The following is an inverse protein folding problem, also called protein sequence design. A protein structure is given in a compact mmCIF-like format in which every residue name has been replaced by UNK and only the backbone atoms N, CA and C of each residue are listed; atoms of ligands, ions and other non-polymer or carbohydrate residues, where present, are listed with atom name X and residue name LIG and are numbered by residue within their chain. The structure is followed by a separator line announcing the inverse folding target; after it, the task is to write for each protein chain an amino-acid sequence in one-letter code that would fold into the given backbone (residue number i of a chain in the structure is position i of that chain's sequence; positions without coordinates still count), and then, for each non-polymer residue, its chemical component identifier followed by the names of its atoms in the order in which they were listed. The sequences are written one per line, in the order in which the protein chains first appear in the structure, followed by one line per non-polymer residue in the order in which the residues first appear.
data_IF_336105046354
#
_entry.id   IF_336105046354
#
_cell.length_a   1.000
_cell.length_b   1.000
_cell.length_c   1.000
_cell.angle_alpha   90.00
_cell.angle_beta   90.00
_cell.angle_gamma   90.00
#
_symmetry.space_group_name_H-M   'P 1'
#
loop_
_entity.id
_entity.type
_entity.pdbx_description
1 polymer ?
#
# COMPACT_ATOMS: atom_id res chain seq x y z
N UNK A 1 -33.79 -9.19 -10.00
CA UNK A 1 -32.74 -8.23 -8.38
C UNK A 1 -32.01 -8.09 -8.92
N UNK A 2 -31.54 -6.14 -9.28
CA UNK A 2 -30.16 -5.65 -9.22
C UNK A 2 -29.56 -5.77 -8.24
N UNK A 3 -28.09 -6.28 -8.23
CA UNK A 3 -27.37 -6.28 -7.89
C UNK A 3 -26.57 -4.74 -7.57
N UNK A 4 -26.77 -4.03 -6.43
CA UNK A 4 -26.11 -2.64 -6.18
C UNK A 4 -24.79 -3.35 -5.92
N UNK A 5 -24.00 -2.98 -6.87
CA UNK A 5 -22.59 -3.00 -7.36
C UNK A 5 -22.14 -1.52 -5.82
N UNK A 6 -21.72 -2.33 -4.93
CA UNK A 6 -21.69 -1.37 -3.69
C UNK A 6 -19.46 -0.95 -3.82
N UNK A 7 -19.57 -0.18 -4.15
CA UNK A 7 -18.31 0.55 -4.54
C UNK A 7 -17.92 1.23 -3.29
N UNK A 8 -16.36 0.79 -3.35
CA UNK A 8 -15.55 1.57 -2.14
C UNK A 8 -15.99 3.00 -2.18
N UNK A 9 -16.43 3.64 -1.37
CA UNK A 9 -16.44 5.48 -1.58
C UNK A 9 -15.34 5.55 -0.33
N UNK A 10 -15.07 6.33 -1.43
CA UNK A 10 -13.80 7.67 -0.97
C UNK A 10 -14.48 9.53 -0.28
N UNK A 11 -14.77 9.44 0.58
CA UNK A 11 -14.28 11.70 1.09
C UNK A 11 -13.00 12.07 1.70
N UNK A 12 -13.27 12.99 1.35
CA UNK A 12 -12.25 13.87 1.66
C UNK A 12 -12.95 15.36 2.71
N UNK A 13 -12.97 15.01 4.00
CA UNK A 13 -12.74 16.14 4.65
C UNK A 13 -12.29 17.21 4.48
N UNK A 14 -12.61 18.34 5.88
CA UNK A 14 -11.27 19.32 5.73
C UNK A 14 -10.46 18.57 6.93
N UNK A 15 -10.05 17.65 7.32
CA UNK A 15 -9.35 17.28 8.50
C UNK A 15 -9.19 15.65 8.03
N UNK A 16 -10.02 14.81 7.16
CA UNK A 16 -9.73 13.47 7.26
C UNK A 16 -10.03 12.98 5.64
N UNK A 17 -9.47 12.48 5.02
CA UNK A 17 -9.30 11.15 4.07
C UNK A 17 -10.31 10.22 4.97
N UNK A 18 -12.00 9.45 4.23
CA UNK A 18 -12.28 8.64 4.77
C UNK A 18 -12.70 8.26 3.64
N UNK A 19 -12.23 6.44 3.92
CA UNK A 19 -12.71 5.34 2.55
C UNK A 19 -13.38 4.11 3.52
N UNK A 20 -14.73 4.18 2.90
CA UNK A 20 -15.76 2.97 3.33
C UNK A 20 -15.36 1.91 2.41
N UNK A 21 -15.47 0.46 3.40
CA UNK A 21 -15.10 -0.63 2.57
C UNK A 21 -16.71 -1.16 2.97
N UNK A 22 -17.44 -1.82 2.09
CA UNK A 22 -18.92 -2.73 2.56
C UNK A 22 -18.24 -4.30 2.62
N UNK A 23 -19.01 -4.87 3.33
CA UNK A 23 -18.14 -6.02 3.92
C UNK A 23 -18.27 -7.15 2.54
N UNK A 24 -19.22 -6.54 1.66
CA UNK A 24 -18.73 -7.34 0.33
C UNK A 24 -17.72 -7.40 -0.44
N UNK A 25 -17.06 -6.57 -0.69
CA UNK A 25 -15.52 -6.28 -1.09
C UNK A 25 -14.33 -6.65 -0.33
N UNK A 26 -14.80 -6.86 0.99
CA UNK A 26 -13.67 -7.33 1.36
C UNK A 26 -13.67 -9.23 1.55
N UNK A 27 -12.43 -9.06 1.11
CA UNK A 27 -11.76 -10.89 0.48
C UNK A 27 -11.54 -11.99 1.67
N UNK A 28 -11.06 -11.30 2.70
CA UNK A 28 -10.75 -11.83 3.88
C UNK A 28 -11.83 -11.72 5.36
N UNK A 29 -11.55 -12.42 6.15
CA UNK A 29 -11.99 -12.75 7.41
C UNK A 29 -12.26 -11.56 8.52
N UNK A 30 -12.88 -11.47 8.52
CA UNK A 30 -12.87 -9.96 10.10
C UNK A 30 -11.42 -10.20 10.95
N UNK A 31 -11.08 -11.69 11.52
CA UNK A 31 -10.06 -11.37 12.30
C UNK A 31 -8.96 -11.10 11.54
N UNK A 32 -8.67 -11.41 10.42
CA UNK A 32 -7.43 -11.33 9.47
C UNK A 32 -7.56 -10.30 9.21
N UNK A 33 -8.51 -9.37 9.20
CA UNK A 33 -8.49 -7.75 8.59
C UNK A 33 -8.37 -6.89 10.13
N UNK A 34 -8.68 -7.41 11.08
CA UNK A 34 -8.83 -6.76 12.83
C UNK A 34 -7.41 -6.93 12.68
N UNK A 35 -6.57 -8.18 12.78
CA UNK A 35 -5.39 -8.60 12.67
C UNK A 35 -4.25 -7.53 12.40
N UNK A 36 -4.90 -7.12 10.78
CA UNK A 36 -3.83 -6.45 9.92
C UNK A 36 -3.94 -4.81 10.09
N UNK A 37 -5.35 -3.94 10.27
CA UNK A 37 -5.17 -3.35 10.77
C UNK A 37 -4.44 -3.02 11.84
N UNK A 38 -4.75 -3.49 12.82
CA UNK A 38 -3.98 -3.48 13.91
C UNK A 38 -2.40 -3.10 13.89
N UNK A 39 -1.81 -4.00 13.04
CA UNK A 39 -0.73 -4.26 12.79
C UNK A 39 -0.13 -2.58 11.77
N UNK A 40 -0.90 -2.38 10.88
CA UNK A 40 -0.83 -1.26 9.95
C UNK A 40 -0.81 0.31 11.04
N UNK A 41 -1.95 0.14 11.77
CA UNK A 41 -1.52 1.08 12.97
C UNK A 41 -0.82 0.93 13.75
N UNK A 42 -0.01 0.17 13.79
CA UNK A 42 1.25 0.63 15.06
C UNK A 42 2.33 0.97 14.26
N UNK A 43 2.75 0.75 13.25
CA UNK A 43 3.51 1.07 12.12
C UNK A 43 3.49 2.53 11.64
N UNK A 44 2.30 3.25 11.07
CA UNK A 44 1.95 4.12 10.32
C UNK A 44 2.40 5.47 11.04
N UNK A 45 2.81 6.83 10.32
CA UNK A 45 3.67 7.90 10.72
C UNK A 45 2.55 8.86 10.79
N UNK A 46 1.25 8.31 11.16
CA UNK A 46 0.01 9.75 10.98
C UNK A 46 -1.06 9.02 11.56
N UNK A 47 -2.06 10.13 11.90
CA UNK A 47 -3.31 9.76 11.91
C UNK A 47 -4.20 8.67 11.44
N UNK A 48 -4.15 7.45 11.64
CA UNK A 48 -5.08 6.39 11.32
C UNK A 48 -5.99 5.56 12.29
N UNK A 49 -7.30 5.66 12.19
CA UNK A 49 -8.35 5.25 12.75
C UNK A 49 -8.90 4.26 11.81
N UNK A 50 -9.70 2.78 12.42
CA UNK A 50 -10.60 2.61 11.61
C UNK A 50 -11.80 1.85 12.54
N UNK A 51 -13.25 1.72 11.99
CA UNK A 51 -14.27 1.00 12.66
C UNK A 51 -14.93 0.11 11.84
N UNK A 52 -15.74 -0.42 12.37
CA UNK A 52 -17.34 -1.19 11.68
C UNK A 52 -18.37 -0.56 12.16
N UNK A 53 -19.12 -0.35 10.97
CA UNK A 53 -20.10 0.27 11.02
C UNK A 53 -21.03 0.18 10.06
N UNK A 54 -22.53 -0.72 10.82
CA UNK A 54 -23.40 -1.25 9.51
C UNK A 54 -23.01 -2.27 8.64
N UNK A 55 -21.96 -2.77 8.85
CA UNK A 55 -21.21 -4.21 8.23
C UNK A 55 -20.20 -3.52 7.15
N UNK A 56 -19.59 -1.97 7.37
CA UNK A 56 -19.06 -1.64 6.45
C UNK A 56 -17.88 -1.51 7.44
N UNK A 57 -16.45 -1.64 6.80
CA UNK A 57 -15.12 -0.98 7.05
C UNK A 57 -15.14 0.24 6.90
N UNK A 58 -14.76 1.44 8.27
CA UNK A 58 -15.02 2.65 7.55
C UNK A 58 -13.29 3.10 8.23
N UNK A 59 -12.08 3.65 7.31
CA UNK A 59 -10.79 3.87 7.46
C UNK A 59 -10.80 5.44 7.23
N UNK A 60 -9.94 6.09 8.86
CA UNK A 60 -10.15 7.24 8.73
C UNK A 60 -8.89 7.93 9.06
N UNK A 61 -7.64 8.51 8.10
CA UNK A 61 -6.72 8.91 8.03
C UNK A 61 -6.63 10.11 7.87
N UNK A 62 -5.21 11.02 8.18
CA UNK A 62 -4.77 12.64 8.03
C UNK A 62 -5.33 12.60 6.64
N UNK A 63 -5.46 13.82 6.26
CA UNK A 63 -4.93 14.11 5.00
C UNK A 63 -3.80 14.58 4.54
N UNK A 64 -3.47 14.41 3.68
CA UNK A 64 -1.85 15.16 3.25
C UNK A 64 -2.28 16.28 1.98
N UNK A 65 -1.99 17.56 2.45
CA UNK A 65 -1.82 18.38 1.06
C UNK A 65 0.01 18.48 0.62
N UNK A 66 0.17 18.28 -0.50
CA UNK A 66 1.31 18.20 -1.43
C UNK A 66 1.06 17.82 -2.81
N UNK A 67 2.60 17.95 -3.45
CA UNK A 67 2.37 17.96 -4.74
C UNK A 67 3.60 16.69 -4.83
N UNK A 68 2.75 15.72 -5.43
CA UNK A 68 3.75 14.36 -5.61
C UNK A 68 5.44 14.75 -6.73
N UNK A 69 6.21 14.60 -6.05
CA UNK A 69 7.36 14.54 -6.55
C UNK A 69 8.29 13.41 -6.82
N UNK A 70 9.67 13.25 -7.68
CA UNK A 70 10.71 12.95 -7.68
C UNK A 70 11.38 12.68 -6.19
N UNK A 71 11.50 11.65 -5.20
CA UNK A 71 11.79 11.72 -4.03
C UNK A 71 13.68 11.68 -4.45
N UNK A 72 14.28 12.61 -3.68
CA UNK A 72 15.82 12.76 -3.50
C UNK A 72 16.44 11.91 -2.92
N UNK A 73 17.92 11.65 -2.66
CA UNK A 73 18.53 10.53 -1.80
C UNK A 73 18.22 10.73 -0.74
N UNK A 74 18.23 11.73 0.01
CA UNK A 74 17.94 11.57 1.42
C UNK A 74 16.58 11.25 1.74
N UNK A 75 15.83 11.21 1.16
CA UNK A 75 14.17 10.69 1.42
C UNK A 75 13.97 9.66 0.45
N UNK A 76 15.11 8.65 -0.28
CA UNK A 76 14.67 7.65 -0.56
C UNK A 76 15.64 6.63 0.43
N UNK A 77 16.26 6.81 1.13
CA UNK A 77 17.08 6.25 2.61
C UNK A 77 16.35 6.19 3.39
N UNK A 78 15.73 7.57 3.95
CA UNK A 78 14.44 7.26 4.86
C UNK A 78 13.36 6.65 4.40
N UNK A 79 12.86 6.48 3.33
CA UNK A 79 11.86 5.51 2.94
C UNK A 79 12.48 4.29 2.81
N UNK A 80 13.66 3.94 2.65
CA UNK A 80 13.98 2.79 2.86
C UNK A 80 14.48 1.97 3.75
N UNK A 81 14.71 2.84 5.17
CA UNK A 81 14.77 2.43 6.43
C UNK A 81 13.31 2.19 6.91
N UNK A 82 12.33 2.92 6.48
CA UNK A 82 10.88 2.81 7.12
C UNK A 82 10.52 1.73 6.34
N UNK A 83 10.53 1.48 5.11
CA UNK A 83 10.21 -0.08 4.67
C UNK A 83 10.53 -1.17 5.34
N UNK A 84 11.95 -1.38 5.64
CA UNK A 84 13.09 -2.30 6.00
C UNK A 84 12.30 -2.04 7.62
N UNK A 85 12.06 -1.46 8.17
CA UNK A 85 11.48 -1.62 9.84
C UNK A 85 9.87 -2.12 9.67
N UNK A 86 9.27 -1.31 9.18
CA UNK A 86 7.85 -2.29 8.60
C UNK A 86 7.87 -3.83 7.85
N UNK A 87 8.78 -4.10 7.48
CA UNK A 87 8.58 -5.49 6.97
C UNK A 87 9.56 -6.43 8.25
N UNK A 88 10.36 -5.96 9.25
CA UNK A 88 10.84 -6.53 10.33
C UNK A 88 9.45 -6.66 11.09
N UNK A 89 8.58 -6.21 11.18
CA UNK A 89 7.08 -6.28 12.12
C UNK A 89 6.46 -7.11 11.28
N UNK A 90 6.39 -7.71 10.12
CA UNK A 90 5.60 -8.47 9.02
C UNK A 90 4.58 -7.68 8.54
N UNK A 91 4.73 -6.31 8.16
CA UNK A 91 3.73 -5.27 7.39
C UNK A 91 4.33 -5.30 6.35
N UNK A 92 3.34 -4.91 5.61
CA UNK A 92 3.63 -5.10 3.77
C UNK A 92 2.58 -3.64 3.56
N UNK A 93 3.09 -2.99 2.75
CA UNK A 93 2.23 -2.13 2.19
C UNK A 93 1.04 -2.62 1.01
N UNK A 94 1.93 -3.07 -0.13
CA UNK A 94 1.75 -3.61 -1.44
C UNK A 94 1.45 -2.85 -2.27
N UNK A 95 1.52 -1.51 -2.23
CA UNK A 95 1.19 -0.51 -3.70
C UNK A 95 2.54 0.57 -3.62
N UNK A 96 3.40 0.68 -3.20
CA UNK A 96 4.85 1.49 -3.41
C UNK A 96 4.99 2.36 -4.64
N UNK A 97 4.69 3.69 -4.67
CA UNK A 97 4.55 4.24 -5.79
C UNK A 97 4.36 5.83 -5.91
N UNK A 98 5.11 6.79 -6.27
CA UNK A 98 5.36 8.56 -6.00
C UNK A 98 3.80 8.94 -5.44
N UNK A 99 2.58 8.17 -6.18
CA UNK A 99 1.52 9.08 -5.56
C UNK A 99 0.42 8.95 -4.36
N UNK A 100 0.92 7.34 -3.69
CA UNK A 100 1.27 6.99 -2.00
C UNK A 100 2.14 7.51 -1.02
N UNK A 101 3.14 8.65 -1.65
CA UNK A 101 4.19 9.11 -0.75
C UNK A 101 3.92 10.38 -0.87
N UNK A 102 3.71 11.07 0.59
CA UNK A 102 3.98 12.42 0.62
C UNK A 102 5.52 12.91 1.71
N UNK A 103 5.81 14.11 1.21
CA UNK A 103 7.24 14.56 1.94
C UNK A 103 6.61 15.74 2.83
N UNK A 104 7.03 15.84 4.16
CA UNK A 104 6.82 16.61 5.40
C UNK A 104 7.78 16.75 6.21
N UNK A 105 8.37 18.17 6.00
CA UNK A 105 9.50 18.37 6.72
C UNK A 105 11.27 17.73 6.10
N UNK A 106 10.94 16.91 5.11
CA UNK A 106 11.69 16.06 4.35
C UNK A 106 11.70 14.71 4.42
N UNK A 107 10.42 13.98 5.27
CA UNK A 107 10.42 12.90 5.45
C UNK A 107 9.26 12.18 4.74
N UNK A 108 9.78 10.82 3.96
CA UNK A 108 8.57 10.46 3.06
C UNK A 108 7.35 10.01 4.05
N UNK A 109 6.48 9.77 3.42
CA UNK A 109 5.15 9.37 4.67
C UNK A 109 4.84 8.89 3.68
N UNK A 110 4.47 7.43 3.94
CA UNK A 110 3.80 6.34 3.08
C UNK A 110 2.27 6.31 3.46
N UNK A 111 1.13 6.42 2.37
CA UNK A 111 -0.15 6.77 2.86
C UNK A 111 -0.95 6.17 2.10
N UNK A 112 -2.47 5.40 1.89
CA UNK A 112 -3.25 5.00 1.40
C UNK A 112 -2.68 3.09 1.27
N UNK A 113 -3.08 3.08 3.01
CA UNK A 113 -2.78 1.10 3.16
C UNK A 113 -4.11 0.40 3.01
N UNK A 114 -4.01 -0.68 2.77
CA UNK A 114 -5.65 -1.35 2.70
C UNK A 114 -5.70 -2.21 3.76
N UNK A 115 -7.00 -2.28 3.89
CA UNK A 115 -6.70 -3.54 5.06
C UNK A 115 -7.13 -4.65 4.96
N UNK A 116 -6.98 -4.97 3.94
CA UNK A 116 -6.57 -6.42 2.85
C UNK A 116 -6.64 -6.34 1.30
N UNK A 117 -7.20 -7.23 0.54
CA UNK A 117 -6.87 -8.30 -0.76
C UNK A 117 -8.71 -7.41 -0.65
N UNK A 118 -9.03 -6.46 -2.06
CA UNK A 118 -10.66 -6.21 -1.95
C UNK A 118 -10.93 -6.64 -3.25
N UNK A 119 -12.06 -7.11 -3.37
CA UNK A 119 -12.36 -7.30 -5.27
C UNK A 119 -13.05 -6.08 -5.72
N UNK A 120 -12.88 -5.77 -6.56
CA UNK A 120 -13.89 -4.82 -7.50
C UNK A 120 -14.22 -4.92 -8.38
N UNK A 121 -16.02 -5.34 -8.51
CA UNK A 121 -16.40 -5.65 -9.66
C UNK A 121 -16.97 -4.62 -10.99
N UNK A 122 -15.88 -4.85 -11.76
CA UNK A 122 -16.13 -3.94 -12.47
C UNK A 122 -16.82 -4.89 -14.21
N UNK A 123 -17.85 -4.11 -14.20
CA UNK A 123 -19.09 -4.58 -15.44
C UNK A 123 -19.47 -6.36 -15.83
N UNK A 124 -18.17 -6.83 -15.68
CA UNK A 124 -18.35 -8.47 -16.24
C UNK A 124 -16.98 -9.12 -15.65
N UNK A 125 -16.17 -8.45 -14.45
CA UNK A 125 -14.75 -9.17 -14.09
C UNK A 125 -14.54 -9.08 -12.63
N UNK A 126 -14.33 -9.84 -12.05
CA UNK A 126 -13.94 -9.76 -10.57
C UNK A 126 -12.82 -8.99 -10.98
N UNK A 127 -11.93 -8.06 -10.40
CA UNK A 127 -10.82 -7.79 -10.24
C UNK A 127 -10.07 -7.56 -9.28
N UNK A 128 -9.21 -8.38 -8.45
CA UNK A 128 -8.71 -8.24 -7.33
C UNK A 128 -7.60 -7.08 -7.31
N UNK A 129 -8.02 -6.05 -6.76
CA UNK A 129 -7.54 -4.51 -6.28
C UNK A 129 -5.97 -4.68 -5.35
N UNK A 130 -5.27 -5.77 -6.16
CA UNK A 130 -3.76 -4.90 -5.83
C UNK A 130 -3.44 -3.93 -7.06
N UNK A 131 -2.73 -2.46 -6.50
CA UNK A 131 -2.24 -1.53 -7.64
C UNK A 131 -2.24 -2.12 -8.94
N UNK A 132 -2.50 -1.18 -10.07
CA UNK A 132 -2.35 -1.65 -11.31
C UNK A 132 -0.73 -1.49 -11.72
N UNK A 133 0.27 -0.99 -10.89
CA UNK A 133 1.30 -0.59 -10.33
C UNK A 133 2.00 -1.90 -10.16
N UNK A 134 1.84 -2.75 -8.88
CA UNK A 134 2.27 -4.13 -8.98
C UNK A 134 2.50 -5.13 -10.11
N UNK A 135 4.12 -5.39 -10.77
CA UNK A 135 4.40 -6.68 -11.66
C UNK A 135 3.27 -7.69 -11.53
N UNK A 136 2.69 -7.65 -13.05
CA UNK A 136 1.58 -9.03 -12.87
C UNK A 136 1.90 -10.35 -12.71
N UNK A 137 2.92 -10.67 -12.68
CA UNK A 137 3.44 -11.95 -11.97
C UNK A 137 2.88 -11.98 -10.20
N UNK A 138 3.07 -11.16 -9.56
CA UNK A 138 2.77 -10.64 -8.34
C UNK A 138 1.30 -10.66 -8.04
N UNK A 139 0.37 -10.40 -8.84
CA UNK A 139 -0.98 -10.31 -9.16
C UNK A 139 -1.29 -11.85 -8.89
N UNK A 140 -0.69 -12.80 -9.63
CA UNK A 140 -1.08 -14.78 -9.42
C UNK A 140 -1.12 -15.05 -8.35
N UNK A 141 0.32 -14.79 -7.69
CA UNK A 141 0.22 -15.10 -6.51
C UNK A 141 -0.64 -14.70 -5.14
N UNK A 142 -1.45 -13.78 -5.40
CA UNK A 142 -2.32 -13.28 -4.12
C UNK A 142 -2.00 -12.96 -2.69
N UNK A 143 -0.05 -13.06 -2.59
CA UNK A 143 -0.12 -12.29 -1.30
C UNK A 143 0.87 -11.49 -1.68
N UNK A 144 0.51 -10.52 -0.55
CA UNK A 144 1.35 -9.30 -0.45
C UNK A 144 2.89 -10.05 0.56
N UNK A 145 3.94 -9.47 -0.03
CA UNK A 145 5.19 -9.65 1.05
C UNK A 145 6.15 -8.42 0.20
N UNK A 146 7.15 -8.77 1.21
CA UNK A 146 8.02 -7.32 1.39
C UNK A 146 8.78 -7.92 -0.32
N UNK A 147 8.86 -8.15 -0.51
CA UNK A 147 9.31 -8.50 -2.18
C UNK A 147 7.69 -7.79 -3.25
N UNK A 148 7.10 -7.87 -3.03
CA UNK A 148 6.01 -6.62 -3.44
C UNK A 148 6.55 -5.25 -2.97
N UNK A 149 6.83 -4.66 -1.96
CA UNK A 149 6.97 -3.45 -1.24
C UNK A 149 8.78 -3.67 -2.14
N UNK A 150 9.41 -4.08 -1.85
CA UNK A 150 10.79 -3.79 -2.77
C UNK A 150 10.59 -3.69 -4.76
N UNK A 151 9.98 -4.30 -5.09
CA UNK A 151 9.21 -4.38 -6.91
C UNK A 151 9.09 -2.74 -6.93
N UNK A 152 7.96 -2.35 -5.76
CA UNK A 152 7.39 -0.93 -6.04
C UNK A 152 8.58 0.09 -5.82
N UNK A 153 9.09 -0.22 -4.38
CA UNK A 153 10.75 0.47 -4.47
C UNK A 153 11.93 0.84 -5.00
N UNK A 154 12.11 -0.58 -5.96
CA UNK A 154 13.50 -0.56 -7.14
C UNK A 154 12.90 0.36 -7.98
N UNK A 155 11.54 0.73 -8.48
CA UNK A 155 11.00 1.53 -9.41
C UNK A 155 11.31 2.99 -9.41
N UNK A 156 10.83 3.13 -8.03
CA UNK A 156 11.18 4.56 -7.92
C UNK A 156 12.34 4.83 -7.89
N UNK A 157 13.11 4.49 -7.72
CA UNK A 157 14.99 4.44 -7.85
C UNK A 157 15.05 4.63 -9.21
N UNK A 158 15.11 3.26 -9.78
CA UNK A 158 15.73 3.14 -11.25
C UNK A 158 14.78 2.16 -11.85
N UNK A 159 14.54 2.69 -13.00
CA UNK A 159 13.55 1.78 -14.02
C UNK A 159 14.55 0.92 -14.74
N UNK A 160 15.80 0.90 -14.69
CA UNK A 160 17.04 0.06 -15.39
C UNK A 160 17.19 -1.00 -14.56
N UNK A 161 17.41 -0.75 -13.00
CA UNK A 161 17.66 -1.30 -11.83
C UNK A 161 16.32 -2.23 -11.90
N UNK A 162 15.44 -1.86 -11.87
CA UNK A 162 14.06 -2.73 -11.94
C UNK A 162 13.79 -3.57 -12.44
N UNK A 163 14.11 -3.47 -14.09
CA UNK A 163 14.17 -4.36 -15.30
C UNK A 163 14.91 -5.83 -15.07
N UNK A 164 16.12 -4.95 -14.26
CA UNK A 164 17.56 -6.31 -13.88
C UNK A 164 17.37 -7.09 -12.87
N UNK A 165 16.84 -6.88 -12.19
CA UNK A 165 16.31 -7.24 -10.94
C UNK A 165 15.20 -7.90 -10.58
N UNK A 166 13.90 -7.18 -10.89
CA UNK A 166 12.59 -7.58 -10.32
C UNK A 166 12.50 -9.09 -10.39
N UNK A 167 12.64 -10.31 -11.47
CA UNK A 167 12.48 -11.14 -11.59
C UNK A 167 13.34 -11.88 -10.81
N UNK A 168 14.74 -11.41 -10.43
CA UNK A 168 15.81 -12.72 -10.06
C UNK A 168 15.12 -12.96 -8.20
N UNK A 169 16.12 -13.65 -7.93
CA UNK A 169 16.00 -14.66 -6.48
C UNK A 169 16.66 -13.72 -5.99
N UNK A 170 17.91 -12.78 -6.23
CA UNK A 170 18.42 -11.95 -5.41
C UNK A 170 17.99 -11.08 -4.94
N UNK A 171 16.85 -10.15 -5.31
CA UNK A 171 15.84 -9.16 -4.89
C UNK A 171 15.33 -9.72 -3.89
N UNK A 172 15.16 -11.04 -3.51
CA UNK A 172 14.26 -11.74 -2.03
C UNK A 172 15.28 -11.22 -0.86
N UNK A 173 16.95 -11.61 -1.07
CA UNK A 173 17.67 -11.32 -0.19
C UNK A 173 17.86 -10.06 0.24
N UNK A 174 17.90 -9.06 -0.87
CA UNK A 174 18.12 -7.67 -0.79
C UNK A 174 17.12 -6.92 0.37
N UNK A 175 17.40 -6.06 1.41
CA UNK A 175 16.60 -5.33 2.05
C UNK A 175 16.90 -3.94 1.23
N UNK A 176 15.41 -2.90 2.05
CA UNK A 176 15.78 -1.75 0.84
C UNK A 176 16.71 -0.89 0.74
N UNK A 177 17.62 -0.97 1.91
CA UNK A 177 18.32 -0.15 2.00
C UNK A 177 19.64 -0.16 1.33
N UNK A 178 19.72 -2.00 1.17
CA UNK A 178 20.71 -2.52 0.13
C UNK A 178 20.23 -2.47 -1.63
N UNK A 179 18.97 -2.28 -1.90
CA UNK A 179 18.93 -1.71 -3.42
C UNK A 179 19.09 -0.47 -3.69
N UNK A 180 19.59 0.46 -2.70
CA UNK A 180 20.28 1.54 -2.74
C UNK A 180 21.36 1.68 -3.75
N UNK A 181 21.63 0.51 -3.69
CA UNK A 181 23.27 0.52 -4.01
C UNK A 181 23.25 0.17 -5.53
N UNK A 182 22.41 -0.18 -6.11
CA UNK A 182 22.16 -0.69 -7.61
C UNK A 182 21.81 1.13 -8.06
N UNK A 183 22.23 2.70 -7.77
CA UNK A 183 21.47 3.12 -8.64
C UNK A 183 22.22 4.52 -8.44
#
# INVERSE_FOLDING_TARGET
MDLEIRKISKVKTDKYFIKTYPKTVLLESFNNIEYRLKLIKSVVQYFFEYEWKDSNLILKSQIFNGNHHKLNKTQLIELAKYLDYIHSKSVYHGDIHLRNIFVKNNVPILVDWEPCTVQLINSKRIIKSHSKSIAIKDRKNKKISSLTDKKGFLRLISKEAFNQLSDTNEMENLNCQELLDFC
#
